data_IF_969842380039
#
_entry.id   IF_969842380039
#
_cell.length_a   1.000
_cell.length_b   1.000
_cell.length_c   1.000
_cell.angle_alpha   90.00
_cell.angle_beta   90.00
_cell.angle_gamma   90.00
#
_symmetry.space_group_name_H-M   'P 1'
#
loop_
_entity.id
_entity.type
_entity.pdbx_description
1 polymer ?
#
# COMPACT_ATOMS: atom_id res chain seq x y z
N UNK A 1 -4.00 32.38 -7.82
CA UNK A 1 -4.67 31.08 -8.69
C UNK A 1 -4.29 31.09 -9.95
N UNK A 2 -4.34 32.14 -10.78
CA UNK A 2 -3.76 32.04 -12.19
C UNK A 2 -1.95 31.73 -13.07
N UNK A 3 -1.26 31.87 -11.75
CA UNK A 3 -0.18 31.87 -11.69
C UNK A 3 -0.09 29.64 -11.94
N UNK A 4 -0.90 29.15 -11.32
CA UNK A 4 -0.55 27.91 -10.75
C UNK A 4 -0.62 27.12 -12.09
N UNK A 5 -2.09 27.73 -12.56
CA UNK A 5 -2.65 27.37 -14.30
C UNK A 5 -1.67 27.75 -15.27
N UNK A 6 -0.92 28.25 -15.42
CA UNK A 6 -0.12 28.91 -16.38
C UNK A 6 1.11 28.25 -16.27
N UNK A 7 1.62 27.37 -15.04
CA UNK A 7 2.45 26.71 -15.03
C UNK A 7 2.44 25.16 -14.78
N UNK A 8 1.33 24.65 -15.05
CA UNK A 8 1.13 23.76 -14.93
C UNK A 8 0.78 22.94 -16.14
N UNK A 9 1.58 21.57 -16.20
CA UNK A 9 2.02 20.62 -17.37
C UNK A 9 0.87 19.05 -17.56
N UNK A 10 0.37 18.77 -19.06
CA UNK A 10 -0.19 18.16 -18.85
C UNK A 10 0.28 16.85 -18.56
N UNK A 11 0.02 16.26 -17.66
CA UNK A 11 0.92 14.27 -17.77
C UNK A 11 0.13 13.58 -18.72
N UNK A 12 0.43 12.93 -19.96
CA UNK A 12 0.26 12.21 -20.69
C UNK A 12 -0.79 10.70 -19.32
N UNK A 13 -2.35 10.76 -20.25
CA UNK A 13 -2.76 9.99 -19.23
C UNK A 13 -2.61 8.39 -19.23
N UNK A 14 -1.80 7.42 -18.53
CA UNK A 14 -1.64 6.01 -18.87
C UNK A 14 -1.21 5.54 -19.87
N UNK A 15 -0.62 4.17 -20.11
CA UNK A 15 -0.11 3.97 -21.22
C UNK A 15 -1.39 3.11 -22.27
N UNK A 16 -1.10 2.78 -22.99
CA UNK A 16 -2.34 2.11 -23.87
C UNK A 16 -1.97 1.26 -23.90
N UNK A 17 -3.06 0.19 -24.61
CA UNK A 17 -2.51 -1.30 -24.88
C UNK A 17 -1.05 -1.81 -26.07
N UNK A 18 -1.25 -0.84 -26.77
CA UNK A 18 -0.12 -0.99 -28.21
C UNK A 18 1.32 -0.09 -27.38
N UNK A 19 1.14 0.39 -26.40
CA UNK A 19 2.47 0.78 -25.65
C UNK A 19 3.22 0.04 -24.86
N UNK A 20 2.18 -1.12 -24.43
CA UNK A 20 3.54 -2.32 -23.61
C UNK A 20 3.81 -3.20 -24.50
N UNK A 21 5.60 -3.97 -24.18
CA UNK A 21 6.18 -4.64 -24.49
C UNK A 21 6.41 -6.07 -23.73
N UNK A 22 6.83 -6.83 -24.62
CA UNK A 22 7.00 -8.15 -23.33
C UNK A 22 8.20 -8.07 -22.69
N UNK A 23 8.15 -8.41 -21.67
CA UNK A 23 9.02 -8.56 -20.99
C UNK A 23 9.09 -7.24 -20.03
N UNK A 24 8.89 -6.10 -20.53
CA UNK A 24 9.05 -4.59 -19.70
C UNK A 24 8.32 -4.51 -18.23
N UNK A 25 9.57 -4.18 -17.56
CA UNK A 25 9.36 -4.16 -16.39
C UNK A 25 9.22 -2.67 -15.43
N UNK A 26 8.14 -2.26 -14.85
CA UNK A 26 7.94 -1.22 -14.28
C UNK A 26 7.99 -1.09 -12.71
N UNK A 27 9.36 -0.13 -12.31
CA UNK A 27 9.43 0.13 -10.87
C UNK A 27 8.72 1.02 -10.44
N UNK A 28 8.10 0.43 -9.53
CA UNK A 28 6.78 1.09 -8.67
C UNK A 28 7.68 2.16 -7.74
N UNK A 29 7.77 3.35 -7.91
CA UNK A 29 8.31 4.20 -7.18
C UNK A 29 8.40 4.52 -5.83
N UNK A 30 7.12 3.69 -5.31
CA UNK A 30 6.65 4.30 -4.11
C UNK A 30 6.87 3.21 -3.37
N UNK A 31 7.36 3.34 -1.98
CA UNK A 31 7.53 2.46 -0.85
C UNK A 31 6.81 3.23 -0.34
N UNK A 32 5.79 2.26 1.16
CA UNK A 32 4.91 3.08 2.16
C UNK A 32 5.03 1.92 3.26
N UNK A 33 5.71 3.20 4.53
CA UNK A 33 5.58 1.69 5.59
C UNK A 33 4.46 1.69 5.86
N UNK A 34 4.28 0.83 6.10
CA UNK A 34 2.75 0.25 7.01
C UNK A 34 2.60 0.16 8.25
N UNK A 35 1.42 0.76 8.89
CA UNK A 35 1.29 1.01 10.18
C UNK A 35 -0.29 0.13 10.34
N UNK A 36 0.02 0.75 11.99
CA UNK A 36 -0.96 -0.13 12.60
C UNK A 36 -2.66 0.83 12.39
N UNK A 37 -2.16 2.22 11.80
CA UNK A 37 -3.46 2.89 11.41
C UNK A 37 -3.75 2.30 9.55
N UNK A 38 -3.14 1.88 8.88
CA UNK A 38 -3.86 1.30 7.16
C UNK A 38 -4.29 0.17 8.08
N UNK A 39 -3.88 -0.72 9.01
CA UNK A 39 -4.61 -2.01 9.43
C UNK A 39 -6.33 -1.40 9.88
N UNK A 40 -6.28 -0.73 10.45
CA UNK A 40 -7.71 0.03 11.31
C UNK A 40 -8.48 0.38 9.89
N UNK A 41 -7.96 1.48 9.17
CA UNK A 41 -8.45 1.78 8.16
C UNK A 41 -9.33 0.55 7.18
N UNK A 42 -8.07 -0.19 7.04
CA UNK A 42 -8.39 -1.46 5.90
C UNK A 42 -9.87 -2.32 6.35
N UNK A 43 -9.68 -2.66 7.89
CA UNK A 43 -10.50 -3.37 8.25
C UNK A 43 -12.36 -3.13 8.53
N UNK A 44 -11.94 -1.67 9.01
CA UNK A 44 -13.05 -0.53 8.68
C UNK A 44 -14.00 -0.59 7.50
N UNK A 45 -13.18 -0.24 6.39
CA UNK A 45 -13.44 -0.12 4.82
C UNK A 45 -13.82 -1.07 4.52
N UNK A 46 -13.21 -2.51 4.26
CA UNK A 46 -13.46 -3.92 4.00
C UNK A 46 -14.64 -4.98 4.95
N UNK A 47 -14.51 -4.13 6.22
CA UNK A 47 -15.37 -5.37 7.12
C UNK A 47 -14.75 -6.56 7.47
N UNK A 48 -13.64 -6.02 7.34
CA UNK A 48 -12.69 -7.42 7.14
C UNK A 48 -12.54 -7.47 9.26
N UNK A 49 -13.61 -7.83 9.66
CA UNK A 49 -13.35 -8.02 10.96
C UNK A 49 -12.54 -9.52 11.71
N UNK A 50 -11.16 -10.03 10.32
CA UNK A 50 -10.60 -10.87 11.24
C UNK A 50 -9.93 -10.35 12.88
N UNK A 51 -10.49 -10.74 13.55
CA UNK A 51 -9.50 -10.57 14.95
C UNK A 51 -7.85 -10.48 15.22
N UNK A 52 -7.34 -11.46 13.89
CA UNK A 52 -5.27 -11.76 13.83
C UNK A 52 -5.32 -10.41 13.35
N UNK A 53 -5.84 -9.69 13.18
CA UNK A 53 -5.24 -8.25 11.80
C UNK A 53 -5.57 -6.82 12.98
N UNK A 54 -6.11 -6.64 14.16
CA UNK A 54 -6.67 -6.05 14.80
C UNK A 54 -6.46 -5.68 16.30
N UNK A 55 -6.37 -7.57 16.71
CA UNK A 55 -6.28 -7.94 18.19
C UNK A 55 -4.89 -8.21 18.55
N UNK A 56 -4.09 -7.42 19.09
CA UNK A 56 -2.94 -7.89 19.49
C UNK A 56 -2.63 -9.01 20.43
N UNK A 57 -3.48 -9.23 21.25
CA UNK A 57 -3.94 -10.12 22.27
C UNK A 57 -4.33 -11.64 21.47
N UNK A 58 -5.38 -11.51 20.72
CA UNK A 58 -5.66 -12.83 19.79
C UNK A 58 -4.46 -13.16 18.82
N UNK A 59 -4.07 -12.18 17.95
CA UNK A 59 -2.56 -12.79 17.34
C UNK A 59 -1.63 -13.18 17.87
N UNK A 60 -1.25 -12.85 19.34
CA UNK A 60 -0.32 -13.35 20.51
C UNK A 60 -0.50 -15.19 20.60
N UNK A 61 -2.09 -15.05 20.67
CA UNK A 61 -2.71 -16.59 21.03
C UNK A 61 -2.21 -17.64 20.09
N UNK A 62 -2.05 -17.26 18.59
CA UNK A 62 -1.59 -17.92 17.42
C UNK A 62 -0.33 -17.45 17.42
N UNK A 63 0.92 -17.23 18.18
CA UNK A 63 2.14 -17.52 18.28
C UNK A 63 3.04 -15.99 17.34
N UNK A 64 2.07 -15.34 16.40
CA UNK A 64 2.64 -13.80 16.01
C UNK A 64 2.46 -12.52 17.35
N UNK A 65 4.05 -12.47 17.32
CA UNK A 65 4.40 -11.57 18.01
C UNK A 65 5.42 -10.12 16.76
N UNK A 66 4.27 -8.86 17.28
CA UNK A 66 4.35 -7.71 16.68
C UNK A 66 6.24 -7.25 16.73
N UNK A 67 7.18 -7.62 17.72
CA UNK A 67 8.43 -7.22 17.75
C UNK A 67 9.28 -8.32 17.28
N UNK A 68 8.92 -9.75 16.94
CA UNK A 68 9.79 -10.74 16.20
C UNK A 68 10.67 -10.31 15.55
N UNK A 69 11.46 -10.35 15.35
CA UNK A 69 12.79 -9.64 14.25
C UNK A 69 12.25 -10.55 13.19
N UNK A 70 12.17 -9.76 12.43
CA UNK A 70 11.84 -10.04 10.86
C UNK A 70 12.57 -10.92 10.11
N UNK A 71 12.67 -12.59 10.53
CA UNK A 71 13.17 -13.42 10.06
C UNK A 71 14.01 -12.90 8.92
N UNK A 72 15.31 -12.13 8.28
CA UNK A 72 15.78 -12.28 6.98
C UNK A 72 15.67 -13.17 6.37
N UNK A 73 15.26 -13.12 5.06
CA UNK A 73 15.55 -13.97 3.96
C UNK A 73 16.92 -13.68 3.53
#
# INVERSE_FOLDING_TARGET
MDDLKARSRLVPKSNRFEDFDIGRTFEHHWERTINEGDNALFTTLALSYIPLYFNVEYARSFGHDRNSPTRAN
#
